data_IF_679585415057
#
_entry.id   IF_679585415057
#
_cell.length_a   1.000
_cell.length_b   1.000
_cell.length_c   1.000
_cell.angle_alpha   90.00
_cell.angle_beta   90.00
_cell.angle_gamma   90.00
#
_symmetry.space_group_name_H-M   'P 1'
#
loop_
_entity.id
_entity.type
_entity.pdbx_description
1 polymer ?
#
# COMPACT_ATOMS: atom_id res chain seq x y z
N UNK A 1 -2.80 20.79 4.91
CA UNK A 1 -2.57 20.07 5.87
C UNK A 1 -2.40 19.10 5.25
N UNK A 2 -1.76 17.53 5.76
CA UNK A 2 -1.94 16.58 5.64
C UNK A 2 -3.03 15.56 6.12
N UNK A 3 -3.93 15.12 5.27
CA UNK A 3 -5.15 14.73 5.14
C UNK A 3 -4.85 13.50 5.68
N UNK A 4 -4.38 12.96 6.64
CA UNK A 4 -4.19 11.21 7.52
C UNK A 4 -5.76 10.51 8.03
N UNK A 5 -5.93 10.14 7.75
CA UNK A 5 -7.23 8.82 8.66
C UNK A 5 -6.23 7.92 9.06
N UNK A 6 -6.80 7.10 10.51
CA UNK A 6 -6.61 6.02 11.16
C UNK A 6 -7.05 5.02 10.51
N UNK A 7 -5.72 3.91 10.16
CA UNK A 7 -6.15 2.31 10.46
C UNK A 7 -6.38 1.52 11.49
N UNK A 8 -7.47 1.00 11.95
CA UNK A 8 -7.44 0.46 13.26
C UNK A 8 -7.65 -1.13 12.66
N UNK A 9 -6.59 -2.13 12.93
CA UNK A 9 -6.07 -3.80 12.08
C UNK A 9 -6.32 -4.07 13.63
N UNK A 10 -6.89 -5.05 13.35
CA UNK A 10 -7.13 -6.29 14.89
C UNK A 10 -5.73 -7.00 14.25
N UNK A 11 -5.05 -7.29 14.61
CA UNK A 11 -4.21 -8.34 14.81
C UNK A 11 -3.46 -9.31 16.16
N UNK A 12 -2.94 -10.25 16.01
CA UNK A 12 -2.55 -10.99 17.19
C UNK A 12 -1.39 -10.54 17.13
N UNK A 13 -1.37 -10.76 19.10
CA UNK A 13 -0.12 -9.90 19.45
C UNK A 13 1.16 -10.33 19.67
N UNK A 14 1.16 -11.54 19.54
CA UNK A 14 2.45 -12.35 18.96
C UNK A 14 3.08 -12.03 17.74
N UNK A 15 1.82 -11.82 16.13
CA UNK A 15 2.38 -11.58 15.40
C UNK A 15 2.47 -10.01 15.28
N UNK A 16 2.19 -9.23 15.83
CA UNK A 16 2.42 -7.62 16.34
C UNK A 16 3.75 -7.68 16.77
N UNK A 17 4.12 -8.32 17.62
CA UNK A 17 5.67 -8.12 18.27
C UNK A 17 6.30 -8.80 17.52
N UNK A 18 6.53 -9.63 16.42
CA UNK A 18 7.50 -10.67 15.80
C UNK A 18 7.51 -8.83 14.92
N UNK A 19 6.11 -9.02 14.20
CA UNK A 19 6.42 -7.99 12.93
C UNK A 19 7.32 -6.41 13.18
N UNK A 20 6.69 -5.97 14.48
CA UNK A 20 7.53 -4.80 14.50
C UNK A 20 9.08 -4.91 15.15
N UNK A 21 9.45 -6.41 15.90
CA UNK A 21 10.72 -6.35 15.89
C UNK A 21 11.60 -6.58 14.51
N UNK A 22 10.75 -7.48 13.60
CA UNK A 22 11.57 -7.73 12.23
C UNK A 22 11.91 -6.45 11.48
N UNK A 23 10.67 -5.23 11.32
CA UNK A 23 11.07 -3.96 10.71
C UNK A 23 11.30 -3.27 11.36
N UNK A 24 11.24 -3.59 12.59
CA UNK A 24 12.60 -1.82 13.31
C UNK A 24 14.16 -2.90 13.12
N UNK A 25 14.48 -3.94 12.95
CA UNK A 25 15.72 -4.54 12.38
C UNK A 25 15.74 -3.80 11.23
N UNK A 26 14.54 -3.73 10.26
CA UNK A 26 15.33 -3.27 9.22
C UNK A 26 14.64 -1.20 9.10
N UNK A 27 14.77 -0.96 9.84
CA UNK A 27 15.06 0.90 10.07
C UNK A 27 13.46 1.02 9.92
N UNK A 28 12.37 0.16 9.78
CA UNK A 28 11.57 0.64 9.47
C UNK A 28 10.25 0.45 10.76
N UNK A 29 9.39 1.47 10.50
CA UNK A 29 7.77 1.47 11.44
C UNK A 29 6.84 0.47 10.81
N UNK A 30 5.92 -0.04 11.29
CA UNK A 30 4.43 -0.42 11.45
C UNK A 30 4.16 0.15 10.01
N UNK A 31 3.98 1.27 10.38
CA UNK A 31 3.04 2.17 9.89
C UNK A 31 3.63 2.86 8.65
N UNK A 32 5.03 2.77 7.97
CA UNK A 32 5.72 3.18 6.78
C UNK A 32 5.68 1.16 6.40
N UNK A 33 5.62 0.59 6.72
CA UNK A 33 5.09 -0.75 6.04
C UNK A 33 4.14 -1.11 5.37
N UNK A 34 2.99 -0.13 5.85
CA UNK A 34 1.62 -0.58 5.94
C UNK A 34 1.13 0.67 4.88
N UNK A 35 1.58 1.96 5.28
CA UNK A 35 1.74 2.60 4.00
C UNK A 35 2.12 2.25 2.26
N UNK A 36 3.28 1.44 2.70
CA UNK A 36 3.73 1.04 1.44
C UNK A 36 2.85 0.13 0.88
N UNK A 37 2.73 -0.86 1.27
CA UNK A 37 1.95 -2.17 1.31
C UNK A 37 0.31 -1.39 0.21
N UNK A 38 -0.29 -0.20 1.11
CA UNK A 38 -1.20 0.59 0.44
C UNK A 38 -1.03 0.80 -1.02
N UNK A 39 -0.19 1.95 -0.85
CA UNK A 39 0.43 2.25 -2.10
C UNK A 39 0.51 1.23 -3.27
N UNK A 40 0.97 0.27 -2.59
CA UNK A 40 1.50 -1.18 -3.82
C UNK A 40 0.55 -1.30 -4.69
N UNK A 41 -0.87 -1.67 -3.45
CA UNK A 41 -1.74 -2.40 -4.01
C UNK A 41 -2.87 -1.36 -4.94
N UNK A 42 -2.93 -0.21 -4.31
CA UNK A 42 -3.47 0.91 -4.85
C UNK A 42 -3.19 0.94 -6.34
N UNK A 43 -1.43 1.11 -6.72
CA UNK A 43 -1.38 1.77 -8.04
C UNK A 43 -1.25 -0.16 -8.59
N UNK A 44 -1.24 -1.41 -8.18
CA UNK A 44 -1.09 -2.70 -9.08
C UNK A 44 -2.91 -2.70 -8.90
N UNK A 45 -3.49 -2.55 -8.23
CA UNK A 45 -5.10 -2.09 -8.67
C UNK A 45 -5.36 -1.51 -10.03
N UNK A 46 -4.39 -0.32 -10.26
CA UNK A 46 -4.62 0.33 -11.74
C UNK A 46 -4.54 -0.20 -13.07
N UNK A 47 -4.01 -1.02 -12.98
CA UNK A 47 -3.17 -1.60 -14.01
C UNK A 47 -3.51 -3.29 -14.14
N UNK A 48 -4.84 -4.08 -14.05
CA UNK A 48 -4.99 -5.71 -14.04
C UNK A 48 -4.11 -6.15 -14.94
N UNK A 49 -4.07 -5.05 -16.69
CA UNK A 49 -3.20 -6.15 -17.46
C UNK A 49 -2.73 -5.00 -18.20
N UNK A 50 -1.78 -5.94 -19.34
CA UNK A 50 -1.48 -4.75 -20.00
C UNK A 50 -1.94 -4.20 -21.01
N UNK A 51 -2.85 -4.68 -21.52
CA UNK A 51 -4.11 -3.97 -22.01
C UNK A 51 -4.96 -3.23 -21.58
N UNK A 52 -5.26 -3.73 -20.50
CA UNK A 52 -5.89 -2.50 -19.03
C UNK A 52 -5.25 -1.32 -19.19
N UNK A 53 -3.64 -1.30 -19.17
CA UNK A 53 -3.25 -0.05 -19.34
C UNK A 53 -3.36 1.02 -20.37
N UNK A 54 -2.88 -0.01 -21.76
CA UNK A 54 -3.48 0.29 -22.91
C UNK A 54 -4.31 1.39 -23.21
N UNK A 55 -5.29 0.94 -22.75
CA UNK A 55 -6.84 1.10 -22.85
C UNK A 55 -7.04 2.61 -22.32
N UNK A 56 -6.52 2.43 -20.75
CA UNK A 56 -6.97 4.10 -19.81
C UNK A 56 -5.97 4.58 -21.09
N UNK A 57 -4.81 4.49 -21.32
CA UNK A 57 -4.36 5.55 -21.67
C UNK A 57 -4.66 6.11 -23.01
N UNK A 58 -5.24 5.30 -24.06
CA UNK A 58 -6.24 5.70 -25.18
C UNK A 58 -7.10 6.73 -24.89
N UNK A 59 -7.81 6.14 -23.60
CA UNK A 59 -9.16 7.20 -23.15
C UNK A 59 -8.71 8.15 -22.23
N UNK A 60 -7.53 8.61 -21.76
CA UNK A 60 -7.14 9.84 -21.07
C UNK A 60 -6.68 10.70 -22.49
N UNK A 61 -5.93 10.34 -23.45
CA UNK A 61 -5.35 11.02 -24.33
C UNK A 61 -6.49 11.69 -25.34
N UNK A 62 -8.03 11.03 -25.75
CA UNK A 62 -9.08 11.67 -26.01
C UNK A 62 -9.88 12.94 -25.70
N UNK A 63 -8.96 12.76 -23.95
CA UNK A 63 -10.30 13.72 -23.04
C UNK A 63 -9.58 15.23 -23.31
#
# INVERSE_FOLDING_TARGET
>A
MAHSTMLHVRVDEEIKTQATEALAAMGLSVSDAVRILLIAKARAARFGSADALIDDLEKARQQ
#
